data_IF_419090179223
#
_entry.id   IF_419090179223
#
_cell.length_a   1.000
_cell.length_b   1.000
_cell.length_c   1.000
_cell.angle_alpha   90.00
_cell.angle_beta   90.00
_cell.angle_gamma   90.00
#
_symmetry.space_group_name_H-M   'P 1'
#
loop_
_entity.id
_entity.type
_entity.pdbx_description
1 polymer ?
#
# COMPACT_ATOMS: atom_id res chain seq x y z
N UNK A 1 -17.21 23.61 1.28
CA UNK A 1 -17.83 22.01 0.97
C UNK A 1 -16.36 21.46 1.24
N UNK A 2 -16.38 20.20 1.80
CA UNK A 2 -15.11 19.25 1.82
C UNK A 2 -14.94 18.97 0.32
N UNK A 3 -14.02 18.81 -0.31
CA UNK A 3 -13.85 18.46 -1.75
C UNK A 3 -12.86 17.26 -1.80
N UNK A 4 -13.53 16.03 -2.88
CA UNK A 4 -12.72 14.69 -2.73
C UNK A 4 -12.94 14.77 -4.42
N UNK A 5 -11.26 15.29 -4.95
CA UNK A 5 -11.02 14.78 -5.97
C UNK A 5 -10.71 13.05 -5.89
N UNK A 6 -11.00 12.43 -6.91
CA UNK A 6 -10.79 10.97 -7.58
C UNK A 6 -9.83 10.76 -9.00
N UNK A 7 -9.08 10.54 -8.73
CA UNK A 7 -8.06 10.65 -10.02
C UNK A 7 -7.74 8.98 -10.90
N UNK A 8 -8.12 8.11 -11.33
CA UNK A 8 -7.93 6.49 -11.80
C UNK A 8 -6.81 6.27 -12.52
N UNK A 9 -6.21 5.55 -11.65
CA UNK A 9 -4.63 5.03 -11.95
C UNK A 9 -4.55 3.44 -12.44
N UNK A 10 -4.65 3.20 -13.88
CA UNK A 10 -5.10 2.11 -14.51
C UNK A 10 -3.98 1.35 -14.48
N UNK A 11 -4.44 -0.04 -14.13
CA UNK A 11 -3.32 -1.18 -14.05
C UNK A 11 -2.02 -1.15 -15.11
N UNK A 12 -2.77 -0.71 -16.25
CA UNK A 12 -2.24 -1.32 -17.66
C UNK A 12 -1.26 0.13 -18.06
N UNK A 13 -1.31 0.93 -17.07
CA UNK A 13 0.21 2.42 -17.10
C UNK A 13 0.51 2.63 -16.21
N UNK A 14 0.75 1.35 -15.04
CA UNK A 14 1.51 1.10 -14.54
C UNK A 14 3.14 0.13 -15.36
N UNK A 15 4.33 0.59 -14.58
CA UNK A 15 5.46 -0.35 -15.62
C UNK A 15 5.31 -1.66 -15.13
N UNK A 16 5.72 -3.07 -16.00
CA UNK A 16 6.28 -4.02 -15.12
C UNK A 16 7.77 -4.20 -16.18
N UNK A 17 7.82 -5.54 -14.83
CA UNK A 17 9.34 -6.42 -15.56
C UNK A 17 8.88 -7.38 -15.44
N UNK A 18 9.09 -8.85 -16.11
CA UNK A 18 9.20 -9.92 -15.94
C UNK A 18 10.61 -10.37 -16.42
N UNK A 19 11.44 -10.97 -14.93
CA UNK A 19 12.84 -11.47 -15.02
C UNK A 19 12.77 -13.23 -15.03
N UNK A 20 11.45 -13.96 -15.19
CA UNK A 20 11.24 -15.21 -15.23
C UNK A 20 11.12 -15.29 -13.39
N UNK A 21 12.10 -15.32 -12.81
CA UNK A 21 12.13 -15.47 -11.94
C UNK A 21 11.21 -14.79 -10.52
N UNK A 22 10.94 -13.32 -11.24
CA UNK A 22 10.56 -12.28 -10.47
C UNK A 22 9.82 -11.42 -11.45
N UNK A 23 8.41 -10.96 -11.15
CA UNK A 23 7.57 -10.52 -11.63
C UNK A 23 7.27 -9.24 -11.08
N UNK A 24 7.49 -7.92 -11.84
CA UNK A 24 6.87 -6.85 -11.05
C UNK A 24 6.13 -6.05 -11.98
N UNK A 25 5.23 -5.01 -10.85
CA UNK A 25 4.27 -3.88 -11.29
C UNK A 25 5.21 -2.67 -10.70
N UNK A 26 5.59 -1.51 -11.33
CA UNK A 26 5.49 -0.83 -10.75
C UNK A 26 4.53 0.76 -10.39
N UNK A 27 4.24 1.27 -9.83
CA UNK A 27 3.16 1.89 -9.74
C UNK A 27 3.43 3.32 -9.37
N UNK A 28 5.08 3.60 -8.97
CA UNK A 28 5.71 4.80 -9.51
C UNK A 28 6.88 4.99 -10.30
N UNK A 29 7.75 5.78 -10.26
CA UNK A 29 8.88 5.73 -10.92
C UNK A 29 9.77 4.62 -10.16
N UNK A 30 10.61 4.01 -10.55
CA UNK A 30 11.25 3.27 -10.10
C UNK A 30 12.44 2.50 -10.71
N UNK A 31 13.68 2.90 -10.38
CA UNK A 31 15.15 2.23 -11.60
C UNK A 31 14.73 3.13 -12.76
N UNK A 32 15.37 2.21 -14.14
CA UNK A 32 15.24 2.83 -15.54
C UNK A 32 13.57 3.32 -15.95
N UNK A 33 12.74 2.89 -15.03
CA UNK A 33 11.19 3.60 -15.07
C UNK A 33 10.89 4.92 -15.29
N UNK A 34 11.08 5.84 -15.67
CA UNK A 34 10.85 7.16 -15.59
C UNK A 34 9.33 7.80 -16.57
N UNK A 35 8.39 7.87 -15.81
CA UNK A 35 7.61 8.61 -16.46
C UNK A 35 7.24 10.18 -16.02
N UNK A 36 7.18 10.79 -17.15
CA UNK A 36 6.88 12.28 -16.50
C UNK A 36 5.43 12.85 -15.97
N UNK A 37 5.21 11.93 -16.42
CA UNK A 37 2.99 11.84 -15.98
C UNK A 37 3.06 11.67 -14.70
N UNK A 38 3.44 10.69 -13.77
CA UNK A 38 3.57 10.22 -12.43
C UNK A 38 3.99 11.59 -11.80
N UNK A 39 5.16 12.06 -12.33
CA UNK A 39 5.76 12.90 -11.23
C UNK A 39 5.10 14.34 -11.07
N UNK A 40 3.52 14.66 -11.61
CA UNK A 40 3.25 16.08 -11.43
C UNK A 40 1.81 16.14 -10.54
N UNK A 41 1.76 14.82 -9.86
CA UNK A 41 0.80 14.95 -8.90
C UNK A 41 1.53 14.62 -7.50
N UNK A 42 2.51 14.82 -7.76
CA UNK A 42 3.90 15.24 -6.13
C UNK A 42 3.66 14.26 -5.28
N UNK A 43 3.61 12.80 -5.42
CA UNK A 43 3.40 11.76 -4.06
C UNK A 43 4.99 12.47 -3.25
N UNK A 44 5.04 13.48 -2.39
CA UNK A 44 6.24 13.89 -1.71
C UNK A 44 6.99 13.36 -0.81
N UNK A 45 5.61 12.21 -0.15
CA UNK A 45 6.32 11.06 0.85
C UNK A 45 6.40 9.78 0.15
N UNK A 46 5.52 8.99 -0.65
CA UNK A 46 5.88 7.88 -1.33
C UNK A 46 6.30 8.09 -2.74
N UNK A 47 7.33 6.98 -2.61
CA UNK A 47 8.43 6.98 -3.53
C UNK A 47 8.41 5.85 -4.87
N UNK A 48 8.22 4.46 -3.79
CA UNK A 48 7.60 3.23 -4.53
C UNK A 48 6.43 2.69 -3.95
N UNK A 49 6.11 1.54 -4.96
CA UNK A 49 4.86 1.16 -4.86
C UNK A 49 4.96 0.01 -5.77
N UNK A 50 5.52 -1.21 -5.25
CA UNK A 50 5.94 -2.20 -6.24
C UNK A 50 4.80 -3.30 -5.59
N UNK A 51 4.21 -4.10 -7.14
CA UNK A 51 3.17 -5.36 -6.34
C UNK A 51 4.09 -6.59 -7.16
N UNK A 52 5.50 -7.68 -5.85
CA UNK A 52 6.31 -8.54 -6.50
C UNK A 52 5.79 -9.91 -6.75
N UNK A 53 5.82 -10.32 -7.50
CA UNK A 53 5.21 -12.00 -7.28
C UNK A 53 6.88 -12.81 -7.61
N UNK A 54 7.44 -13.53 -6.56
CA UNK A 54 8.72 -14.28 -6.56
C UNK A 54 8.67 -15.60 -6.38
N UNK A 55 9.29 -16.46 -7.93
CA UNK A 55 9.00 -17.78 -7.93
C UNK A 55 9.64 -18.62 -6.64
N UNK A 56 9.13 -19.95 -6.42
CA UNK A 56 9.61 -20.33 -4.98
C UNK A 56 11.46 -20.72 -5.16
N UNK A 57 11.74 -20.39 -3.50
CA UNK A 57 12.99 -20.68 -3.61
C UNK A 57 14.35 -19.89 -4.27
N UNK A 58 13.52 -18.36 -4.73
CA UNK A 58 14.37 -17.61 -5.40
C UNK A 58 14.86 -16.35 -4.58
N UNK A 59 15.75 -15.62 -4.71
CA UNK A 59 16.82 -14.30 -3.92
C UNK A 59 16.15 -13.00 -5.35
N UNK A 60 15.97 -12.27 -4.19
CA UNK A 60 16.47 -10.72 -4.80
C UNK A 60 17.21 -10.03 -4.66
N UNK A 61 18.06 -10.25 -3.73
CA UNK A 61 19.51 -9.45 -3.42
C UNK A 61 20.72 -10.32 -2.32
N UNK A 62 21.26 -10.55 -2.29
CA UNK A 62 21.89 -10.85 -0.97
C UNK A 62 22.86 -9.76 -0.44
N UNK A 63 22.61 -10.19 0.89
CA UNK A 63 23.92 -10.06 2.00
C UNK A 63 23.64 -10.12 3.39
N UNK A 64 24.58 -10.89 4.44
CA UNK A 64 24.35 -11.27 5.64
C UNK A 64 24.47 -10.45 6.89
N UNK A 65 22.87 -11.14 7.23
CA UNK A 65 22.68 -10.61 8.94
C UNK A 65 21.38 -10.88 9.58
N UNK A 66 21.14 -11.39 10.40
CA UNK A 66 19.85 -11.83 11.25
C UNK A 66 18.53 -12.35 9.85
N UNK A 67 18.31 -13.82 9.88
CA UNK A 67 17.41 -13.97 9.16
C UNK A 67 16.02 -13.98 9.77
N UNK A 68 14.76 -13.41 9.28
CA UNK A 68 13.67 -13.42 9.75
C UNK A 68 12.74 -14.18 8.64
N UNK A 69 12.26 -14.96 8.84
CA UNK A 69 10.58 -15.38 8.21
C UNK A 69 9.67 -14.90 8.07
N UNK A 70 8.89 -14.22 7.25
CA UNK A 70 7.60 -13.52 7.13
C UNK A 70 7.04 -15.00 6.56
N UNK A 71 5.95 -15.36 7.07
CA UNK A 71 4.76 -16.35 6.07
C UNK A 71 3.39 -15.65 5.17
N UNK A 72 3.35 -15.60 4.15
CA UNK A 72 1.87 -15.62 3.47
C UNK A 72 0.54 -15.94 3.97
N UNK A 73 -0.40 -15.22 3.88
CA UNK A 73 -1.35 -16.15 4.61
C UNK A 73 -1.55 -15.62 6.02
N UNK A 74 -0.41 -14.95 6.69
CA UNK A 74 -0.48 -14.58 8.29
C UNK A 74 -0.71 -12.56 8.07
N UNK A 75 -0.86 -12.11 7.49
CA UNK A 75 -0.95 -10.43 7.27
C UNK A 75 -0.08 -9.93 7.94
N UNK A 76 1.69 -10.20 8.07
CA UNK A 76 2.23 -9.94 8.56
C UNK A 76 2.95 -8.19 7.95
N UNK A 77 3.29 -7.67 8.51
CA UNK A 77 3.55 -6.31 7.84
C UNK A 77 5.29 -5.82 8.40
N UNK A 78 5.91 -6.07 7.70
CA UNK A 78 7.56 -5.95 8.33
C UNK A 78 7.82 -3.89 7.32
N UNK A 79 8.16 -3.34 8.65
CA UNK A 79 8.30 -1.90 8.66
C UNK A 79 10.18 -1.88 8.72
N UNK A 80 10.94 -0.94 7.83
CA UNK A 80 12.10 -1.18 7.86
C UNK A 80 12.12 0.51 8.20
N UNK A 81 12.85 1.42 8.97
CA UNK A 81 13.39 2.31 9.01
C UNK A 81 15.02 2.01 8.53
N UNK A 82 15.21 2.44 7.39
CA UNK A 82 16.65 3.13 6.75
C UNK A 82 17.76 3.40 7.58
N UNK A 83 17.58 4.76 8.05
CA UNK A 83 18.27 5.42 9.13
C UNK A 83 19.71 5.51 8.72
N UNK A 84 20.46 5.78 9.34
CA UNK A 84 21.70 6.12 8.57
C UNK A 84 22.59 4.70 7.40
N UNK A 85 21.58 3.64 7.45
CA UNK A 85 22.15 2.81 6.15
C UNK A 85 21.77 1.38 7.03
N UNK A 86 21.28 0.70 6.15
CA UNK A 86 21.18 -0.68 6.32
C UNK A 86 21.46 -1.71 4.88
N UNK A 87 22.09 -2.85 5.18
CA UNK A 87 22.04 -3.97 3.95
C UNK A 87 21.28 -5.05 4.36
N UNK A 88 20.28 -5.41 3.42
CA UNK A 88 19.18 -6.21 3.93
C UNK A 88 19.09 -7.40 2.10
N UNK A 89 18.39 -8.56 2.49
CA UNK A 89 18.29 -9.68 1.47
C UNK A 89 16.90 -9.69 1.95
N UNK A 90 16.00 -10.01 0.55
CA UNK A 90 14.93 -10.69 0.83
C UNK A 90 14.38 -11.71 0.06
N UNK A 91 14.43 -12.72 0.06
CA UNK A 91 14.24 -14.52 -0.31
C UNK A 91 13.32 -15.23 -0.47
N UNK A 92 12.66 -15.61 -1.26
CA UNK A 92 11.08 -16.55 -0.92
C UNK A 92 11.84 -18.18 -0.56
N UNK A 93 11.97 -18.59 0.28
CA UNK A 93 11.76 -20.19 0.84
C UNK A 93 10.94 -21.05 1.18
N UNK A 94 10.12 -20.15 0.67
CA UNK A 94 8.37 -21.36 0.57
C UNK A 94 8.55 -21.54 -1.17
N UNK A 95 7.94 -22.96 -0.83
CA UNK A 95 7.28 -23.81 -1.92
C UNK A 95 6.52 -23.17 -2.66
N UNK A 96 5.64 -22.32 -2.58
CA UNK A 96 5.00 -21.36 -3.56
C UNK A 96 5.12 -20.11 -3.61
N UNK A 97 4.52 -19.63 -4.75
CA UNK A 97 5.36 -18.19 -4.90
C UNK A 97 4.61 -17.32 -4.12
N UNK A 98 5.65 -16.07 -3.70
CA UNK A 98 5.55 -15.36 -2.68
C UNK A 98 5.04 -14.04 -3.32
N UNK A 99 3.52 -13.44 -3.11
CA UNK A 99 2.81 -12.42 -3.54
C UNK A 99 3.37 -11.11 -2.08
N UNK A 100 3.80 -9.90 -2.76
CA UNK A 100 3.99 -9.03 -1.67
C UNK A 100 3.93 -7.38 -2.47
N UNK A 101 3.95 -6.81 -1.77
CA UNK A 101 4.26 -5.39 -2.04
C UNK A 101 5.43 -4.55 -1.01
N UNK A 102 5.64 -3.97 -1.94
CA UNK A 102 7.10 -3.13 -1.15
C UNK A 102 6.32 -1.87 -1.77
N UNK A 103 6.65 -1.27 -0.16
CA UNK A 103 6.39 0.24 -0.54
C UNK A 103 7.36 1.38 0.83
N UNK A 104 7.67 2.30 -0.63
CA UNK A 104 9.03 3.36 0.37
C UNK A 104 8.49 4.72 0.60
N UNK A 105 9.14 5.15 1.06
CA UNK A 105 8.26 6.50 1.77
C UNK A 105 9.75 7.53 2.02
N UNK A 106 9.82 8.72 1.89
CA UNK A 106 10.90 9.37 2.63
C UNK A 106 10.77 9.82 3.94
N UNK A 107 11.60 9.74 4.51
CA UNK A 107 11.86 9.87 6.28
C UNK A 107 11.84 11.69 6.31
N UNK A 108 10.32 11.93 7.41
CA UNK A 108 10.67 13.45 7.72
C UNK A 108 11.66 13.73 8.82
N UNK A 109 12.84 12.80 9.32
CA UNK A 109 13.42 12.99 10.11
C UNK A 109 15.14 12.37 9.81
N UNK A 110 15.61 12.98 9.69
CA UNK A 110 16.77 12.53 9.14
C UNK A 110 17.74 11.84 10.54
N UNK A 111 18.83 11.08 10.10
CA UNK A 111 20.11 10.36 11.09
C UNK A 111 19.15 9.62 11.77
N UNK A 112 18.40 8.86 11.76
CA UNK A 112 17.83 7.81 12.58
C UNK A 112 18.36 6.74 12.85
N UNK A 113 18.56 6.17 13.85
CA UNK A 113 18.99 4.67 13.96
C UNK A 113 18.02 3.89 13.05
N UNK A 114 19.01 2.34 12.47
CA UNK A 114 17.92 1.80 11.68
C UNK A 114 17.12 1.19 12.33
N UNK A 115 16.28 0.38 12.25
CA UNK A 115 15.32 0.03 13.38
C UNK A 115 14.36 -0.89 12.27
N UNK A 116 13.71 -2.01 12.68
CA UNK A 116 13.20 -3.33 12.27
C UNK A 116 11.60 -2.85 13.06
N UNK A 117 10.55 -3.48 12.57
CA UNK A 117 9.23 -3.49 13.24
C UNK A 117 8.61 -4.36 12.52
N UNK A 118 7.92 -5.59 13.22
CA UNK A 118 6.97 -6.50 12.58
C UNK A 118 6.08 -6.50 13.38
N UNK A 119 5.08 -6.75 12.88
CA UNK A 119 3.19 -6.38 12.97
C UNK A 119 2.91 -7.72 12.49
N UNK A 120 1.89 -8.45 13.33
CA UNK A 120 0.84 -9.72 12.57
C UNK A 120 -0.65 -9.30 12.90
N UNK A 121 -1.32 -9.01 11.65
CA UNK A 121 -2.94 -8.73 11.43
C UNK A 121 -3.40 -9.84 10.47
N UNK A 122 -4.20 -10.74 11.13
CA UNK A 122 -5.04 -11.82 10.86
C UNK A 122 -5.81 -11.11 9.69
N UNK A 123 -6.42 -12.12 8.92
CA UNK A 123 -7.12 -11.90 7.76
C UNK A 123 -8.68 -11.63 8.70
N UNK A 124 -9.11 -12.37 9.25
CA UNK A 124 -10.49 -12.27 9.94
C UNK A 124 -10.46 -10.64 10.64
N UNK A 125 -9.65 -9.95 10.66
CA UNK A 125 -9.30 -8.55 11.24
C UNK A 125 -9.49 -8.13 10.33
N UNK A 126 -9.48 -8.17 9.60
CA UNK A 126 -9.39 -7.05 8.16
C UNK A 126 -10.50 -7.36 7.72
N UNK A 127 -11.69 -8.38 7.63
CA UNK A 127 -13.09 -8.30 6.85
C UNK A 127 -13.59 -7.00 7.16
N UNK A 128 -14.01 -6.35 5.75
CA UNK A 128 -15.42 -4.96 6.35
C UNK A 128 -15.07 -4.00 7.18
N UNK A 129 -13.47 -3.67 7.16
CA UNK A 129 -13.32 -2.40 7.97
C UNK A 129 -11.74 -2.32 7.77
N UNK A 130 -11.68 -1.03 7.74
CA UNK A 130 -10.26 -0.45 7.55
C UNK A 130 -9.25 -0.65 8.82
N UNK A 131 -8.38 -1.38 8.51
CA UNK A 131 -7.07 -1.75 9.50
C UNK A 131 -6.25 -0.97 9.43
N UNK A 132 -5.76 -0.50 10.35
CA UNK A 132 -4.39 0.42 10.15
C UNK A 132 -3.19 -0.18 10.65
N UNK A 133 -2.04 -0.41 9.49
CA UNK A 133 -0.88 -1.07 9.52
C UNK A 133 0.47 -0.91 9.92
N UNK A 134 0.16 0.54 9.20
CA UNK A 134 1.45 1.64 9.41
C UNK A 134 0.82 3.19 9.72
N UNK A 135 1.28 3.85 11.01
CA UNK A 135 0.91 4.91 11.34
C UNK A 135 2.29 6.05 11.48
N UNK A 136 2.22 7.18 11.80
CA UNK A 136 3.15 8.21 11.89
C UNK A 136 3.43 8.01 13.76
N UNK A 137 4.70 7.99 13.96
CA UNK A 137 5.08 8.02 15.12
C UNK A 137 4.32 8.83 15.99
N UNK A 138 3.99 8.50 17.73
CA UNK A 138 3.17 9.71 18.47
C UNK A 138 1.61 9.30 17.83
N UNK A 139 1.41 8.70 16.71
CA UNK A 139 0.00 8.31 16.89
C UNK A 139 -0.71 7.70 17.53
N UNK A 140 -2.37 7.67 18.05
CA UNK A 140 -2.66 6.66 19.02
C UNK A 140 -2.26 5.15 18.40
N UNK A 141 -2.22 4.09 19.52
CA UNK A 141 -2.14 2.95 19.08
C UNK A 141 -0.30 2.60 18.51
N UNK A 142 0.24 3.49 18.46
CA UNK A 142 1.81 3.33 17.85
C UNK A 142 2.45 3.03 18.54
N UNK A 143 3.64 2.14 18.53
CA UNK A 143 4.25 1.61 19.57
C UNK A 143 6.09 1.38 18.90
N UNK A 144 7.11 2.06 19.62
CA UNK A 144 8.13 2.08 19.01
C UNK A 144 9.18 0.55 19.91
N UNK A 145 8.03 -0.51 18.96
CA UNK A 145 8.76 -1.77 20.08
C UNK A 145 8.91 -2.91 18.25
N UNK A 146 10.00 -3.30 18.89
CA UNK A 146 10.27 -4.50 17.39
C UNK A 146 8.89 -5.21 17.13
N UNK A 147 8.38 -5.97 18.10
CA UNK A 147 7.45 -6.67 18.11
C UNK A 147 5.94 -5.84 18.74
N UNK A 148 5.03 -5.57 18.41
CA UNK A 148 4.27 -5.08 19.09
C UNK A 148 3.02 -5.27 18.66
N UNK A 149 1.61 -5.26 19.21
CA UNK A 149 -0.39 -5.36 18.61
C UNK A 149 0.09 -3.75 18.32
N UNK A 150 -0.95 -3.38 17.35
CA UNK A 150 -1.10 -2.09 16.55
C UNK A 150 -0.58 -1.41 15.27
N UNK A 151 -0.39 -0.11 14.98
CA UNK A 151 0.44 -0.45 14.05
C UNK A 151 1.59 -0.05 13.83
N UNK A 152 2.59 -0.38 12.69
CA UNK A 152 3.89 0.40 13.16
C UNK A 152 4.45 1.54 12.63
N UNK A 153 5.16 1.92 13.54
CA UNK A 153 5.98 3.46 13.64
C UNK A 153 6.12 3.67 12.16
N UNK A 154 5.90 4.83 12.10
CA UNK A 154 6.43 5.73 10.83
C UNK A 154 7.14 6.63 10.83
N UNK A 155 8.44 7.09 10.48
CA UNK A 155 8.67 8.97 10.05
C UNK A 155 8.60 9.57 9.29
N UNK A 156 7.53 9.50 8.79
CA UNK A 156 6.78 9.89 7.83
C UNK A 156 5.42 10.31 7.49
N UNK A 157 4.70 11.28 7.59
CA UNK A 157 3.50 11.75 7.50
C UNK A 157 2.28 10.84 6.23
N UNK A 158 2.74 9.22 6.83
CA UNK A 158 1.67 8.69 5.73
C UNK A 158 0.80 7.67 7.13
N UNK A 159 -0.63 7.42 6.73
CA UNK A 159 -0.47 6.34 7.36
C UNK A 159 -1.58 5.44 6.48
N UNK A 160 -0.77 3.84 6.61
CA UNK A 160 -1.34 2.98 5.76
C UNK A 160 -2.84 2.02 5.93
N UNK A 161 -3.66 1.84 5.68
CA UNK A 161 -4.83 1.08 6.38
C UNK A 161 -4.83 0.02 4.73
N UNK A 162 -5.45 -1.09 5.41
CA UNK A 162 -5.80 -2.52 4.41
C UNK A 162 -6.91 -2.72 4.75
N UNK A 163 -7.74 -3.65 3.92
CA UNK A 163 -8.78 -4.36 4.39
C UNK A 163 -9.45 -5.79 3.48
N UNK A 164 -9.89 -6.45 3.72
CA UNK A 164 -10.56 -7.48 2.78
C UNK A 164 -11.74 -7.06 2.78
N UNK A 165 -12.30 -6.68 1.22
CA UNK A 165 -13.81 -5.83 1.31
C UNK A 165 -15.02 -7.55 0.81
N UNK A 166 -15.78 -8.34 1.42
CA UNK A 166 -16.38 -9.00 1.03
C UNK A 166 -17.72 -8.09 -0.28
N UNK A 167 -18.04 -9.37 -0.88
CA UNK A 167 -19.24 -9.05 -1.83
C UNK A 167 -20.25 -7.93 -0.96
N UNK A 168 -20.86 -6.90 -2.37
CA UNK A 168 -21.96 -6.15 -1.73
C UNK A 168 -21.17 -4.95 -0.30
N UNK A 169 -20.41 -5.14 0.14
CA UNK A 169 -19.85 -5.03 1.32
C UNK A 169 -19.66 -3.32 0.93
N UNK A 170 -19.53 -1.98 1.83
CA UNK A 170 -19.38 -0.79 1.64
C UNK A 170 -18.56 -0.05 2.93
N UNK A 171 -17.64 0.44 3.07
CA UNK A 171 -16.81 0.93 3.78
C UNK A 171 -16.23 2.50 3.75
N UNK A 172 -16.16 2.98 4.65
CA UNK A 172 -15.62 4.66 4.63
C UNK A 172 -14.46 4.86 5.47
N UNK A 173 -13.68 5.96 4.91
CA UNK A 173 -12.77 6.60 5.39
C UNK A 173 -12.84 8.11 5.45
N UNK A 174 -13.17 8.67 6.40
CA UNK A 174 -12.99 10.36 6.42
C UNK A 174 -11.35 10.66 6.37
N UNK A 175 -11.13 11.74 5.72
CA UNK A 175 -9.63 11.79 5.84
C UNK A 175 -9.47 12.69 6.70
N UNK A 176 -8.28 12.81 7.76
CA UNK A 176 -8.09 13.92 8.68
C UNK A 176 -8.02 14.84 8.50
N UNK A 177 -8.08 16.01 9.18
CA UNK A 177 -7.55 17.41 8.98
C UNK A 177 -6.26 17.57 8.61
N UNK A 178 -5.68 18.00 7.60
CA UNK A 178 -3.98 18.42 7.36
C UNK A 178 -3.62 19.15 8.42
N UNK A 179 -2.60 18.82 9.23
CA UNK A 179 -1.97 20.17 10.18
C UNK A 179 -1.30 21.33 9.24
N UNK A 180 -0.52 21.25 8.09
CA UNK A 180 -0.15 21.88 7.56
C UNK A 180 -0.53 22.85 6.50
N UNK A 181 -1.46 22.10 5.35
CA UNK A 181 -1.72 22.72 4.07
C UNK A 181 -3.21 22.26 3.96
N UNK A 182 -3.88 22.77 2.29
CA UNK A 182 -5.32 22.66 2.54
C UNK A 182 -5.90 21.37 2.27
N UNK A 183 -4.97 20.52 1.57
CA UNK A 183 -5.80 19.32 1.27
C UNK A 183 -5.05 18.37 1.60
N UNK A 184 -5.35 16.73 2.14
CA UNK A 184 -4.39 15.66 2.18
C UNK A 184 -4.34 14.78 0.83
N UNK A 185 -3.80 14.14 0.45
CA UNK A 185 -3.38 13.60 -0.53
C UNK A 185 -3.13 11.69 -0.55
N UNK A 186 -3.96 10.94 -1.05
CA UNK A 186 -4.37 9.46 -1.04
C UNK A 186 -4.21 8.62 -2.47
N UNK A 187 -3.79 7.48 -1.89
CA UNK A 187 -3.79 6.85 -3.33
C UNK A 187 -4.35 5.34 -2.61
N UNK A 188 -5.50 5.00 -3.31
CA UNK A 188 -5.97 3.80 -2.90
C UNK A 188 -5.33 2.48 -4.41
N UNK A 189 -5.16 1.45 -3.71
CA UNK A 189 -4.62 0.04 -4.93
C UNK A 189 -5.30 -1.08 -4.59
N UNK A 190 -5.86 -1.51 -5.67
CA UNK A 190 -6.69 -2.97 -5.67
C UNK A 190 -5.41 -3.85 -5.94
N UNK A 191 -5.23 -5.02 -4.38
CA UNK A 191 -4.79 -5.63 -5.06
C UNK A 191 -4.67 -6.80 -6.10
N UNK A 192 -3.53 -7.10 -7.10
CA UNK A 192 -3.84 -8.04 -8.15
C UNK A 192 -3.25 -9.68 -7.59
N UNK A 193 -4.69 -10.08 -7.09
CA UNK A 193 -4.60 -11.64 -6.31
C UNK A 193 -4.78 -12.46 -7.33
N UNK A 194 -5.64 -12.02 -8.76
CA UNK A 194 -5.42 -13.09 -9.50
C UNK A 194 -4.44 -13.23 -10.33
N UNK A 195 -2.95 -13.08 -10.64
CA UNK A 195 -1.85 -13.67 -10.80
C UNK A 195 -1.15 -12.38 -11.50
N UNK A 196 0.18 -12.44 -11.97
CA UNK A 196 0.88 -11.59 -13.18
C UNK A 196 0.06 -11.55 -14.28
N UNK A 197 -0.77 -10.62 -14.68
CA UNK A 197 -1.50 -9.96 -15.82
C UNK A 197 -1.33 -8.43 -16.10
N UNK A 198 -0.19 -8.18 -17.26
CA UNK A 198 -0.08 -6.71 -17.72
C UNK A 198 -1.22 -5.98 -18.57
N UNK A 199 -2.61 -6.72 -18.35
CA UNK A 199 -3.95 -6.76 -19.23
C UNK A 199 -5.04 -6.32 -18.05
N UNK A 200 -6.47 -6.80 -18.38
CA UNK A 200 -7.14 -6.48 -17.58
C UNK A 200 -7.42 -8.01 -16.24
N UNK A 201 -6.89 -7.53 -15.02
CA UNK A 201 -7.41 -8.49 -14.29
C UNK A 201 -8.79 -8.89 -14.20
N UNK A 202 -8.64 -10.63 -14.22
CA UNK A 202 -10.29 -11.24 -13.59
C UNK A 202 -10.43 -11.18 -12.26
N UNK A 203 -9.65 -10.62 -11.14
CA UNK A 203 -10.58 -10.69 -9.88
C UNK A 203 -11.55 -9.41 -9.41
N UNK A 204 -11.53 -8.88 -8.45
CA UNK A 204 -12.07 -8.22 -7.77
C UNK A 204 -12.47 -6.85 -8.13
N UNK A 205 -13.68 -5.97 -8.05
CA UNK A 205 -13.75 -4.95 -8.42
C UNK A 205 -14.54 -3.90 -7.56
N UNK A 206 -14.19 -2.68 -7.63
CA UNK A 206 -14.40 -1.99 -6.53
C UNK A 206 -15.07 -0.20 -6.92
N UNK A 207 -15.88 -0.19 -6.39
CA UNK A 207 -16.33 1.39 -6.69
C UNK A 207 -15.86 2.39 -5.10
N UNK A 208 -15.11 3.60 -6.16
CA UNK A 208 -14.52 4.41 -5.48
C UNK A 208 -15.32 5.77 -5.51
N UNK A 209 -15.95 6.49 -4.17
CA UNK A 209 -16.77 7.68 -4.21
C UNK A 209 -16.29 9.04 -3.22
N UNK A 210 -16.54 9.67 -3.64
CA UNK A 210 -16.89 10.80 -2.31
C UNK A 210 -17.89 10.78 -1.85
N UNK A 211 -18.48 11.06 -0.61
CA UNK A 211 -19.54 10.53 0.25
C UNK A 211 -20.81 10.73 -0.40
N UNK A 212 -21.10 12.39 -0.69
CA UNK A 212 -22.08 12.49 -1.96
C UNK A 212 -22.21 11.67 -3.18
N UNK A 213 -22.08 10.65 -3.63
CA UNK A 213 -21.64 9.67 -4.31
C UNK A 213 -21.63 10.52 -6.09
N UNK A 214 -21.10 12.05 -6.19
CA UNK A 214 -21.52 12.61 -6.99
C UNK A 214 -19.92 12.43 -8.18
N UNK A 215 -18.95 12.11 -7.69
CA UNK A 215 -17.68 11.56 -8.05
C UNK A 215 -17.38 10.14 -7.87
N UNK A 216 -17.32 9.12 -8.89
CA UNK A 216 -17.18 7.44 -9.12
C UNK A 216 -16.50 7.43 -9.94
N UNK A 217 -15.83 6.25 -9.34
CA UNK A 217 -14.77 5.47 -10.23
C UNK A 217 -14.77 4.10 -10.17
N UNK A 218 -14.99 2.81 -10.93
CA UNK A 218 -14.73 1.83 -10.73
C UNK A 218 -13.13 1.50 -10.84
N UNK A 219 -13.11 0.64 -10.38
CA UNK A 219 -10.97 0.66 -10.12
C UNK A 219 -11.02 -1.58 -10.26
N UNK A 220 -10.60 -1.86 -10.84
CA UNK A 220 -10.46 -3.46 -10.91
C UNK A 220 -9.11 -3.90 -9.96
N UNK A 221 -9.23 -5.06 -9.96
CA UNK A 221 -7.67 -5.74 -9.75
C UNK A 221 -6.35 -5.29 -10.57
N UNK A 222 -5.60 -4.41 -9.32
CA UNK A 222 -4.33 -4.11 -10.50
C UNK A 222 -4.49 -2.29 -10.87
N UNK A 223 -6.06 -1.22 -10.59
CA UNK A 223 -6.07 -0.73 -10.86
C UNK A 223 -6.31 -0.05 -9.53
N UNK A 224 -5.50 1.97 -8.95
CA UNK A 224 -5.63 2.25 -8.31
C UNK A 224 -6.36 3.59 -8.67
N UNK A 225 -6.15 4.62 -7.82
CA UNK A 225 -6.53 5.91 -7.46
C UNK A 225 -5.44 7.14 -6.90
N UNK A 226 -5.83 8.24 -7.53
CA UNK A 226 -5.07 9.34 -6.77
C UNK A 226 -6.10 10.03 -5.98
N UNK A 227 -5.99 10.68 -4.29
CA UNK A 227 -6.60 11.35 -3.88
C UNK A 227 -6.67 12.64 -4.00
N UNK A 228 -7.37 13.72 -3.79
CA UNK A 228 -7.16 15.12 -3.07
C UNK A 228 -8.15 15.37 -2.08
N UNK A 229 -7.82 15.43 -1.03
CA UNK A 229 -8.87 15.03 -0.31
C UNK A 229 -8.97 16.80 1.09
N UNK A 230 -9.60 17.35 0.95
CA UNK A 230 -9.87 18.14 1.93
C UNK A 230 -10.41 17.55 3.41
N UNK A 231 -9.96 18.17 4.45
CA UNK A 231 -10.35 17.57 5.83
C UNK A 231 -11.33 17.35 6.50
N UNK A 232 -11.93 16.56 6.47
CA UNK A 232 -13.43 15.76 6.67
C UNK A 232 -14.10 14.82 5.46
N UNK A 233 -13.11 15.13 4.08
CA UNK A 233 -14.04 14.30 3.40
C UNK A 233 -14.28 13.28 3.60
N UNK A 234 -15.29 12.55 2.88
CA UNK A 234 -15.59 10.97 3.27
C UNK A 234 -15.04 10.65 1.66
N UNK A 235 -14.33 9.21 2.08
CA UNK A 235 -14.04 7.92 0.91
C UNK A 235 -15.02 6.88 1.04
N UNK A 236 -15.84 6.90 0.34
CA UNK A 236 -16.84 5.55 -0.09
C UNK A 236 -16.30 4.44 -0.80
N UNK A 237 -16.17 3.33 -0.49
CA UNK A 237 -15.24 2.31 -1.17
C UNK A 237 -16.28 1.14 -1.00
N UNK A 238 -16.86 0.75 -2.25
CA UNK A 238 -17.74 -0.99 -2.19
C UNK A 238 -17.19 -1.76 -2.88
N UNK A 239 -17.64 -2.75 -2.63
CA UNK A 239 -17.54 -4.09 -3.57
C UNK A 239 -18.32 -4.16 -4.47
N UNK A 240 -18.20 -4.17 -5.94
CA UNK A 240 -19.00 -4.54 -6.71
C UNK A 240 -19.38 -5.48 -7.68
N UNK A 241 -18.29 -6.51 -6.67
CA UNK A 241 -18.05 -7.95 -7.55
C UNK A 241 -18.32 -8.99 -6.77
N UNK A 242 -18.13 -10.27 -7.42
CA UNK A 242 -18.85 -11.22 -6.67
C UNK A 242 -17.91 -11.92 -5.58
N UNK A 243 -16.33 -11.34 -5.45
CA UNK A 243 -15.44 -12.53 -4.89
C UNK A 243 -14.72 -10.81 -3.63
N UNK A 244 -13.92 -11.37 -2.85
CA UNK A 244 -13.84 -10.38 -1.64
C UNK A 244 -12.35 -9.92 -2.18
N UNK A 245 -12.47 -8.77 -2.44
CA UNK A 245 -11.41 -7.71 -2.53
C UNK A 245 -9.94 -7.21 -1.53
N UNK A 246 -9.17 -7.70 -1.99
CA UNK A 246 -8.32 -6.76 -0.95
C UNK A 246 -7.61 -5.31 -1.47
N UNK A 247 -7.54 -4.76 -0.56
CA UNK A 247 -7.43 -3.14 -0.73
C UNK A 247 -6.22 -2.77 0.47
N UNK A 248 -5.20 -1.64 0.07
CA UNK A 248 -4.60 -0.78 0.23
C UNK A 248 -4.73 0.29 0.22
N UNK A 249 -4.83 1.08 1.19
CA UNK A 249 -5.27 2.11 1.11
C UNK A 249 -4.17 3.49 1.97
N UNK A 250 -3.49 4.39 1.58
CA UNK A 250 -2.03 5.30 1.90
C UNK A 250 -2.49 6.16 2.04
N UNK A 251 -2.86 7.28 2.79
CA UNK A 251 -3.10 8.73 3.08
C UNK A 251 -2.28 9.23 4.05
N UNK A 252 -1.84 10.44 3.32
CA UNK A 252 -0.50 11.26 3.23
C UNK A 252 -0.66 12.91 3.27
N UNK A 253 -0.33 13.13 4.13
CA UNK A 253 -0.18 14.39 4.61
C UNK A 253 0.96 15.34 4.33
#
# INVERSE_FOLDING_TARGET
MSSLQIIPHRSNKRGNADHGWSKVFHTFSFAMYQTNTHNHYGHWHLRVLNEDRVQPFTDFVETIGNIEILKRGLGYTQMISVGTGIRHSEKNNGEDEAHLLQIWAILTTANLSPAYYIRHFLDEDKYDKWVRTVAPVGSKGVRDQREASGPSPVHSPLTVFVTLLSPDKEIFLTFPRPRFCCSSKGYIHVIQTSGYNAGNGAGGRISVSAGNRRVETVLREGDGAYMMADGGSELVVTNTGDSTVEIILIDME
#
